data_IF_517551521721
#
_entry.id   IF_517551521721
#
_cell.length_a   1.000
_cell.length_b   1.000
_cell.length_c   1.000
_cell.angle_alpha   90.00
_cell.angle_beta   90.00
_cell.angle_gamma   90.00
#
_symmetry.space_group_name_H-M   'P 1'
#
loop_
_entity.id
_entity.type
_entity.pdbx_description
1 polymer ?
#
# COMPACT_ATOMS: atom_id res chain seq x y z
N UNK A 1 -1.15 -7.06 -6.20
CA UNK A 1 -1.02 -7.66 -5.19
C UNK A 1 0.98 -7.54 -5.26
N UNK A 2 1.20 -6.76 -3.81
CA UNK A 2 2.06 -5.99 -3.60
C UNK A 2 2.77 -6.93 -2.88
N UNK A 3 4.26 -7.78 -3.16
CA UNK A 3 4.69 -9.28 -2.83
C UNK A 3 5.33 -8.44 -1.43
N UNK A 4 5.49 -8.78 -0.80
CA UNK A 4 6.71 -8.20 0.68
C UNK A 4 7.62 -9.36 0.28
N UNK A 5 9.21 -8.47 0.67
CA UNK A 5 10.18 -8.97 0.72
C UNK A 5 10.58 -10.41 1.16
N UNK A 6 10.10 -10.90 2.29
CA UNK A 6 9.34 -12.27 3.04
C UNK A 6 8.94 -13.21 1.80
N UNK A 7 7.86 -13.05 1.49
CA UNK A 7 7.02 -13.95 0.30
C UNK A 7 7.80 -13.89 -1.12
N UNK A 8 8.65 -12.94 -1.03
CA UNK A 8 9.64 -13.28 -2.19
C UNK A 8 10.80 -14.35 -2.15
N UNK A 9 11.14 -14.53 -0.96
CA UNK A 9 11.99 -15.53 -0.58
C UNK A 9 11.71 -16.83 -0.15
N UNK A 10 10.48 -16.92 -0.18
CA UNK A 10 9.51 -18.40 -0.27
C UNK A 10 10.42 -18.99 -1.49
N UNK A 11 10.90 -20.41 -0.99
CA UNK A 11 11.63 -21.04 -2.40
C UNK A 11 10.82 -22.08 -2.47
N UNK A 12 9.94 -22.62 -3.76
CA UNK A 12 9.80 -23.70 -3.74
C UNK A 12 10.69 -24.10 -4.96
N UNK A 13 10.92 -25.83 -5.37
CA UNK A 13 11.39 -26.54 -5.84
C UNK A 13 10.79 -25.87 -7.56
N UNK A 14 11.41 -25.45 -8.35
CA UNK A 14 10.98 -25.70 -9.81
C UNK A 14 11.54 -26.32 -10.39
N UNK A 15 10.62 -27.00 -11.60
CA UNK A 15 10.73 -27.73 -12.44
C UNK A 15 10.35 -27.43 -13.73
N UNK A 16 11.67 -27.17 -14.56
CA UNK A 16 11.87 -26.80 -15.50
C UNK A 16 11.21 -27.34 -16.70
N UNK A 17 10.47 -26.99 -17.54
CA UNK A 17 10.12 -27.86 -18.95
C UNK A 17 11.57 -28.16 -19.73
N UNK A 18 11.34 -29.48 -20.54
CA UNK A 18 12.15 -29.44 -21.47
C UNK A 18 12.33 -28.88 -22.37
N UNK A 19 14.08 -28.17 -22.84
CA UNK A 19 14.23 -26.86 -23.63
C UNK A 19 13.17 -27.55 -24.88
N UNK A 20 12.70 -26.21 -25.70
CA UNK A 20 11.89 -26.33 -26.53
C UNK A 20 12.69 -25.88 -28.06
N UNK A 21 12.48 -26.69 -29.30
CA UNK A 21 13.88 -26.14 -29.94
C UNK A 21 13.08 -25.16 -31.48
N UNK A 22 11.41 -25.73 -31.68
CA UNK A 22 11.02 -24.50 -32.16
C UNK A 22 9.90 -23.64 -31.47
N UNK A 23 9.93 -22.19 -31.82
CA UNK A 23 9.04 -21.24 -30.89
C UNK A 23 7.77 -21.87 -31.64
N UNK A 24 6.58 -21.09 -30.72
CA UNK A 24 5.13 -21.32 -31.46
C UNK A 24 5.17 -20.18 -32.41
N UNK A 25 4.37 -20.46 -33.77
CA UNK A 25 4.09 -19.39 -34.51
C UNK A 25 3.22 -18.32 -33.87
N UNK A 26 4.10 -17.13 -33.71
CA UNK A 26 3.97 -15.76 -33.26
C UNK A 26 3.16 -14.70 -34.56
N UNK A 27 3.31 -14.77 -35.58
CA UNK A 27 3.10 -14.21 -36.47
C UNK A 27 1.65 -12.93 -35.96
N UNK A 28 0.30 -13.92 -35.39
CA UNK A 28 -0.73 -13.29 -35.12
C UNK A 28 -0.62 -12.29 -34.16
N UNK A 29 -0.03 -12.09 -32.98
CA UNK A 29 0.33 -10.68 -32.10
C UNK A 29 1.41 -10.08 -32.40
N UNK A 30 2.74 -10.80 -33.08
CA UNK A 30 4.03 -9.83 -33.13
C UNK A 30 3.99 -8.79 -33.89
N UNK A 31 4.96 -7.88 -33.66
CA UNK A 31 5.25 -6.54 -34.67
C UNK A 31 6.49 -7.58 -35.74
N UNK A 32 6.30 -7.39 -37.06
CA UNK A 32 7.27 -7.58 -37.77
C UNK A 32 7.85 -7.10 -38.65
N UNK A 33 7.60 -5.51 -38.09
CA UNK A 33 8.02 -4.53 -39.53
C UNK A 33 7.49 -4.39 -40.20
N UNK A 34 6.44 -5.00 -41.01
CA UNK A 34 5.68 -4.39 -42.32
C UNK A 34 4.58 -4.00 -41.77
N UNK A 35 3.72 -3.53 -42.83
CA UNK A 35 2.42 -2.69 -42.43
C UNK A 35 1.50 -3.48 -42.17
N UNK A 36 1.35 -4.35 -42.30
CA UNK A 36 0.36 -5.72 -41.87
C UNK A 36 -0.02 -6.13 -40.59
N UNK A 37 1.56 -6.14 -39.88
CA UNK A 37 1.81 -6.29 -38.00
C UNK A 37 1.45 -4.94 -37.29
N UNK A 38 1.35 -3.84 -37.75
CA UNK A 38 1.46 -2.55 -36.69
C UNK A 38 0.02 -2.68 -35.76
N UNK A 39 -1.16 -3.13 -36.52
CA UNK A 39 -2.23 -3.23 -34.85
C UNK A 39 -1.37 -4.39 -33.81
N UNK A 40 -0.52 -4.97 -34.20
CA UNK A 40 0.18 -5.87 -33.01
C UNK A 40 1.30 -4.75 -32.06
N UNK A 41 0.92 -3.84 -32.02
CA UNK A 41 1.87 -2.81 -31.59
C UNK A 41 1.36 -2.03 -30.57
N UNK A 42 2.11 -2.16 -29.32
CA UNK A 42 1.55 -1.72 -28.12
C UNK A 42 2.03 -0.64 -27.86
N UNK A 43 1.76 0.54 -27.80
CA UNK A 43 3.09 1.72 -27.99
C UNK A 43 1.93 2.55 -26.41
N UNK A 44 2.63 3.16 -25.97
CA UNK A 44 2.35 4.33 -24.88
C UNK A 44 2.66 5.71 -25.77
N UNK A 45 2.91 5.81 -26.43
CA UNK A 45 3.43 7.12 -26.49
C UNK A 45 3.54 7.92 -28.48
N UNK A 46 2.44 8.50 -28.85
CA UNK A 46 2.17 9.17 -30.10
C UNK A 46 2.89 10.23 -30.25
N UNK A 47 3.60 10.33 -31.62
CA UNK A 47 3.91 11.89 -31.90
C UNK A 47 3.16 12.64 -31.99
N UNK A 48 1.64 12.44 -32.66
CA UNK A 48 0.56 13.34 -32.71
C UNK A 48 0.08 13.27 -31.48
N UNK A 49 0.08 14.58 -31.04
CA UNK A 49 -0.74 15.66 -29.79
C UNK A 49 -1.92 15.34 -29.82
N UNK A 50 -3.00 15.26 -30.60
CA UNK A 50 -4.65 15.04 -30.25
C UNK A 50 -4.46 13.11 -30.34
N UNK A 51 -3.58 12.73 -30.79
CA UNK A 51 -3.83 11.05 -30.63
C UNK A 51 -3.35 10.91 -28.97
N UNK A 52 -1.94 11.24 -28.85
CA UNK A 52 -1.58 11.35 -27.41
C UNK A 52 -2.88 11.57 -26.39
N UNK A 53 -3.25 12.65 -26.45
CA UNK A 53 -3.81 13.29 -25.54
C UNK A 53 -5.40 12.53 -24.94
N UNK A 54 -5.93 11.81 -26.42
CA UNK A 54 -7.27 11.04 -26.28
C UNK A 54 -6.57 9.59 -25.90
N UNK A 55 -5.39 9.37 -26.02
CA UNK A 55 -4.61 8.11 -25.48
C UNK A 55 -4.66 8.06 -23.72
N UNK A 56 -4.36 9.00 -23.36
CA UNK A 56 -4.02 9.59 -22.31
C UNK A 56 -5.32 9.74 -21.18
N UNK A 57 -6.56 10.21 -21.93
CA UNK A 57 -7.89 10.20 -21.94
C UNK A 57 -8.33 9.36 -21.22
N UNK A 58 -8.07 8.44 -22.33
CA UNK A 58 -8.76 6.82 -22.13
C UNK A 58 -7.92 5.95 -21.08
N UNK A 59 -7.15 6.11 -20.96
CA UNK A 59 -6.02 5.70 -19.59
C UNK A 59 -6.81 6.55 -18.50
N UNK A 60 -6.60 7.68 -18.27
CA UNK A 60 -7.44 8.05 -17.09
C UNK A 60 -7.96 7.37 -16.81
N UNK A 61 -9.43 7.52 -17.51
CA UNK A 61 -11.21 6.80 -17.38
C UNK A 61 -10.47 5.47 -16.92
N UNK A 62 -10.13 4.65 -17.53
CA UNK A 62 -9.41 3.30 -16.90
C UNK A 62 -9.28 3.46 -15.31
N UNK A 63 -7.50 4.50 -15.24
CA UNK A 63 -7.96 4.24 -13.62
C UNK A 63 -8.63 4.89 -12.88
N UNK A 64 -9.95 6.10 -13.30
CA UNK A 64 -10.62 6.31 -12.00
C UNK A 64 -11.56 4.88 -12.15
N UNK A 65 -11.60 4.19 -12.93
CA UNK A 65 -12.88 3.36 -12.98
C UNK A 65 -12.30 2.14 -12.02
N UNK A 66 -10.99 1.81 -12.12
CA UNK A 66 -10.33 0.97 -10.99
C UNK A 66 -10.51 1.57 -9.92
N UNK A 67 -9.97 3.42 -9.84
CA UNK A 67 -9.68 3.81 -8.28
C UNK A 67 -11.41 3.95 -7.82
N UNK A 68 -12.40 3.62 -8.48
CA UNK A 68 -13.94 3.53 -7.98
C UNK A 68 -14.02 2.26 -7.58
N UNK A 69 -13.41 0.87 -8.04
CA UNK A 69 -14.30 -0.43 -7.95
C UNK A 69 -12.84 -1.00 -6.98
N UNK A 70 -11.99 -0.68 -7.24
CA UNK A 70 -10.37 -1.65 -6.81
C UNK A 70 -10.07 -1.47 -5.14
N UNK A 71 -10.43 -0.04 -4.66
CA UNK A 71 -10.01 0.24 -3.29
C UNK A 71 -10.24 -0.82 -2.17
N UNK A 72 -9.33 -1.41 -1.19
CA UNK A 72 -9.70 -2.44 -0.57
C UNK A 72 -9.16 -2.04 1.23
N UNK A 73 -10.07 -2.37 2.18
CA UNK A 73 -9.16 -2.51 3.02
C UNK A 73 -9.88 -3.46 4.37
N UNK A 74 -8.98 -2.93 5.70
CA UNK A 74 -9.59 -4.18 6.52
C UNK A 74 -9.22 -3.11 7.39
N UNK A 75 -10.65 -3.05 8.45
CA UNK A 75 -10.72 -2.18 10.09
C UNK A 75 -10.43 -3.07 11.14
N UNK A 76 -9.81 -2.55 12.52
CA UNK A 76 -10.02 -3.64 13.03
C UNK A 76 -9.99 -2.33 14.89
N UNK A 77 -10.96 -2.80 15.62
CA UNK A 77 -10.99 -2.30 16.38
C UNK A 77 -10.90 -0.54 16.63
N UNK A 78 -11.47 0.23 15.46
CA UNK A 78 -11.40 1.80 14.85
C UNK A 78 -12.34 2.69 15.90
N UNK A 79 -13.04 1.91 16.26
CA UNK A 79 -14.96 2.55 16.65
C UNK A 79 -14.28 3.60 18.07
N UNK A 80 -13.39 2.95 18.73
CA UNK A 80 -13.42 3.30 19.58
C UNK A 80 -11.60 3.87 20.33
N UNK A 81 -10.95 3.83 19.14
CA UNK A 81 -9.76 4.17 19.38
C UNK A 81 -9.53 5.62 19.43
N UNK A 82 -8.36 5.75 20.21
CA UNK A 82 -7.86 7.44 20.29
C UNK A 82 -6.52 7.02 19.64
N UNK A 83 -5.65 6.08 19.04
CA UNK A 83 -4.60 6.02 18.07
C UNK A 83 -4.94 4.87 17.22
N UNK A 84 -5.09 5.40 15.46
CA UNK A 84 -5.11 4.53 14.88
C UNK A 84 -3.71 4.04 14.09
N UNK A 85 -3.65 2.99 14.12
CA UNK A 85 -2.12 1.92 13.13
C UNK A 85 -2.55 1.73 11.72
N UNK A 86 -1.28 2.00 11.06
CA UNK A 86 -1.71 1.59 9.81
C UNK A 86 -0.24 0.84 9.21
N UNK A 87 -0.39 -0.27 8.19
CA UNK A 87 0.69 -0.90 7.42
C UNK A 87 -0.22 -1.27 6.87
N UNK A 88 1.03 -2.39 5.84
CA UNK A 88 0.56 -3.14 4.98
C UNK A 88 1.93 -4.41 4.50
N UNK A 89 0.80 -5.05 3.86
CA UNK A 89 1.68 -6.42 4.22
C UNK A 89 1.96 -7.17 5.75
N UNK A 90 3.13 -7.80 5.39
CA UNK A 90 3.32 -8.86 6.79
C UNK A 90 3.33 -7.29 8.28
N UNK A 91 3.96 -6.12 7.82
CA UNK A 91 3.37 -5.27 8.91
C UNK A 91 1.66 -5.23 9.69
N UNK A 92 1.31 -5.23 8.71
CA UNK A 92 -0.30 -5.22 8.81
C UNK A 92 -0.88 -6.29 9.93
N UNK A 93 0.04 -7.44 10.11
CA UNK A 93 -0.13 -8.74 10.62
C UNK A 93 0.40 -8.45 11.99
N UNK A 94 1.62 -7.86 12.02
CA UNK A 94 1.79 -7.43 13.62
C UNK A 94 1.59 -6.34 14.23
N UNK A 95 0.51 -5.71 13.20
CA UNK A 95 0.00 -4.40 14.11
C UNK A 95 -1.11 -5.06 14.81
N UNK A 96 -1.83 -5.88 14.24
CA UNK A 96 -2.85 -6.59 14.74
C UNK A 96 -2.46 -6.96 16.12
N UNK A 97 -1.26 -7.27 16.70
CA UNK A 97 -1.02 -8.07 17.75
C UNK A 97 0.18 -6.55 18.40
N UNK A 98 -0.10 -5.83 18.21
CA UNK A 98 -0.20 -4.59 18.78
C UNK A 98 -0.83 -3.99 19.67
N UNK A 99 -2.08 -3.51 18.57
CA UNK A 99 -3.44 -3.11 18.79
C UNK A 99 -4.05 -3.98 20.12
N UNK A 100 -4.27 -5.46 19.83
CA UNK A 100 -4.46 -6.99 21.03
C UNK A 100 -3.55 -6.92 22.34
N UNK A 101 -2.37 -6.34 22.65
CA UNK A 101 -1.57 -6.03 23.45
C UNK A 101 -2.11 -4.63 24.06
N UNK A 102 -1.36 -3.77 23.35
CA UNK A 102 -2.04 -2.30 23.31
C UNK A 102 -3.57 -2.32 24.32
N UNK A 103 -4.14 -2.66 24.18
CA UNK A 103 -5.53 -2.83 24.43
C UNK A 103 -5.70 -3.40 26.00
N UNK A 104 -4.47 -4.17 25.95
CA UNK A 104 -4.74 -5.19 27.12
C UNK A 104 -4.28 -3.98 28.22
N UNK A 105 -3.17 -3.48 28.01
CA UNK A 105 -2.82 -1.96 28.88
C UNK A 105 -3.57 -1.14 28.74
N UNK A 106 -4.61 -1.00 28.31
CA UNK A 106 -5.38 0.26 28.20
C UNK A 106 -5.41 1.36 27.39
N UNK A 107 -4.19 0.87 26.40
CA UNK A 107 -4.27 1.68 25.15
C UNK A 107 -5.72 1.67 24.09
N UNK A 108 -6.62 2.93 23.95
CA UNK A 108 -7.27 2.69 22.65
C UNK A 108 -6.80 2.78 21.26
N UNK A 109 -5.64 1.51 20.61
CA UNK A 109 -5.81 1.55 19.49
C UNK A 109 -6.56 0.96 18.83
N UNK A 110 -6.42 1.28 17.70
CA UNK A 110 -7.23 1.11 15.84
C UNK A 110 -6.42 -0.03 15.03
N UNK A 111 -6.51 -0.10 14.32
CA UNK A 111 -5.57 -0.64 12.99
C UNK A 111 -6.74 -0.48 11.70
N UNK A 112 -6.11 -0.06 10.42
CA UNK A 112 -7.02 0.29 9.22
C UNK A 112 -5.66 -0.20 8.40
N UNK A 113 -6.05 -1.37 7.70
CA UNK A 113 -4.77 -1.51 6.56
C UNK A 113 -5.36 -2.35 5.55
N UNK A 114 -4.78 -1.21 4.53
CA UNK A 114 -5.12 -0.79 3.43
C UNK A 114 -4.72 -2.67 2.64
N UNK A 115 -5.57 -3.44 2.13
CA UNK A 115 -5.59 -4.23 0.83
C UNK A 115 -4.79 -4.50 -0.40
N UNK A 116 -4.94 -3.16 -0.63
CA UNK A 116 -4.56 -2.36 -2.01
C UNK A 116 -3.96 -1.18 -2.06
N UNK A 117 -2.94 -0.99 -2.21
CA UNK A 117 -2.19 0.58 -2.38
C UNK A 117 -2.45 1.42 -3.70
N UNK A 118 -2.51 0.56 -4.20
CA UNK A 118 -2.96 1.07 -5.75
C UNK A 118 -4.47 0.41 -5.82
N UNK A 119 -5.60 1.38 -5.69
CA UNK A 119 -6.13 2.84 -5.87
C UNK A 119 -5.62 2.68 -3.96
N UNK A 120 -5.21 4.12 -3.66
CA UNK A 120 -5.41 4.26 -2.06
C UNK A 120 -6.62 4.36 -1.76
N UNK A 121 -6.61 3.65 -0.53
CA UNK A 121 -7.92 4.38 0.51
C UNK A 121 -8.08 5.57 1.11
N UNK A 122 -8.04 6.60 0.52
CA UNK A 122 -8.30 7.97 0.72
C UNK A 122 -8.92 7.85 1.73
N UNK A 123 -10.81 8.01 1.19
CA UNK A 123 -11.98 8.20 1.75
C UNK A 123 -12.26 7.52 3.47
N UNK A 124 -11.28 6.29 3.52
CA UNK A 124 -11.77 5.32 4.48
C UNK A 124 -10.53 5.87 5.45
N UNK A 125 -9.77 6.02 4.89
CA UNK A 125 -8.24 6.68 6.23
C UNK A 125 -9.03 7.36 6.62
N UNK A 126 -9.23 9.20 5.81
CA UNK A 126 -10.17 9.92 6.55
C UNK A 126 -11.17 9.65 7.32
N UNK A 127 -11.86 8.93 6.85
CA UNK A 127 -12.90 8.28 8.12
C UNK A 127 -12.58 8.22 9.50
N UNK A 128 -11.48 6.82 9.26
CA UNK A 128 -11.05 5.98 10.92
C UNK A 128 -10.19 7.10 11.28
N UNK A 129 -9.60 7.76 10.54
CA UNK A 129 -8.81 9.07 11.58
C UNK A 129 -9.15 10.20 11.81
N UNK A 130 -10.36 10.41 11.71
CA UNK A 130 -11.37 11.86 11.63
C UNK A 130 -11.74 11.61 13.23
N UNK A 131 -11.14 12.49 13.81
CA UNK A 131 -10.93 12.42 15.53
C UNK A 131 -10.59 12.15 16.12
N UNK A 132 -9.96 11.48 15.96
CA UNK A 132 -8.48 10.51 16.54
C UNK A 132 -7.16 11.78 17.29
N UNK A 133 -6.67 10.62 18.29
CA UNK A 133 -5.47 11.57 18.53
C UNK A 133 -4.36 11.65 17.47
N UNK A 134 -4.31 10.53 17.09
CA UNK A 134 -2.65 10.67 16.34
C UNK A 134 -3.45 9.23 15.31
N UNK A 135 -2.10 9.38 14.18
CA UNK A 135 -1.94 8.31 13.32
C UNK A 135 -0.86 7.72 13.34
N UNK A 136 -0.47 6.19 13.60
CA UNK A 136 0.87 5.90 13.36
C UNK A 136 1.27 5.13 12.27
N UNK A 137 2.16 5.50 11.48
CA UNK A 137 2.33 4.87 10.27
C UNK A 137 3.64 3.34 10.30
N UNK A 138 3.63 2.15 10.30
CA UNK A 138 4.41 1.47 10.56
C UNK A 138 4.83 0.79 8.95
N UNK A 139 5.96 1.26 8.72
CA UNK A 139 6.29 0.43 7.25
C UNK A 139 8.19 -0.50 7.35
N UNK A 140 8.03 -1.56 6.10
CA UNK A 140 9.26 -2.14 5.73
C UNK A 140 10.11 -1.22 4.68
N UNK A 141 10.08 0.02 4.67
CA UNK A 141 10.69 0.74 3.59
C UNK A 141 10.97 2.38 4.72
N UNK A 142 11.50 3.21 3.14
CA UNK A 142 11.76 4.86 4.11
C UNK A 142 11.05 5.60 4.01
N UNK A 143 9.91 5.56 3.89
CA UNK A 143 8.68 6.47 3.89
C UNK A 143 8.02 6.54 2.61
N UNK A 144 7.87 5.73 1.43
CA UNK A 144 6.96 5.78 0.99
C UNK A 144 5.65 5.38 0.94
N UNK A 145 5.38 4.81 2.08
CA UNK A 145 4.02 4.71 1.87
C UNK A 145 3.12 5.81 3.47
N UNK A 146 3.83 6.21 4.26
CA UNK A 146 3.29 7.86 5.33
C UNK A 146 3.72 8.94 3.95
N UNK A 147 4.12 8.89 3.19
CA UNK A 147 3.73 9.94 2.50
C UNK A 147 2.20 9.89 2.22
N UNK A 148 1.47 9.33 1.40
CA UNK A 148 -0.05 8.70 0.97
C UNK A 148 -0.73 8.93 2.51
N UNK A 149 -0.55 8.35 3.29
CA UNK A 149 -1.04 8.62 4.82
C UNK A 149 -0.75 10.26 5.55
N UNK A 150 0.46 10.64 5.06
CA UNK A 150 0.40 12.13 5.53
C UNK A 150 -0.28 12.86 4.50
N UNK A 151 -0.35 12.45 2.92
CA UNK A 151 -1.34 13.57 1.81
C UNK A 151 -3.01 13.11 2.22
N UNK A 152 -3.52 12.05 2.91
CA UNK A 152 -4.70 11.87 3.33
C UNK A 152 -4.95 12.71 4.67
N UNK A 153 -4.40 12.68 5.46
CA UNK A 153 -5.05 12.95 6.61
C UNK A 153 -4.55 13.70 7.87
N UNK A 154 -3.03 14.40 7.38
CA UNK A 154 -2.74 15.38 8.30
C UNK A 154 -3.33 16.24 8.87
N UNK A 155 -4.49 16.61 8.28
CA UNK A 155 -4.95 17.67 8.62
C UNK A 155 -6.27 17.14 9.40
N UNK A 156 -6.07 15.81 9.40
CA UNK A 156 -7.00 15.29 11.01
C UNK A 156 -6.69 15.32 12.54
N UNK A 157 -5.09 14.73 11.77
CA UNK A 157 -4.57 14.33 13.20
C UNK A 157 -2.83 14.32 13.00
N UNK A 158 -2.02 13.98 13.83
CA UNK A 158 -0.82 13.82 13.56
C UNK A 158 -0.27 12.96 12.99
N UNK A 159 0.53 12.71 12.02
CA UNK A 159 0.75 11.58 11.37
C UNK A 159 2.50 10.77 12.23
N UNK A 160 3.01 9.65 12.58
CA UNK A 160 3.84 9.59 13.43
C UNK A 160 4.19 8.69 12.60
N UNK A 161 6.02 7.76 12.29
CA UNK A 161 6.46 6.81 11.04
C UNK A 161 7.32 6.13 12.46
N UNK A 162 7.10 5.07 11.88
CA UNK A 162 8.37 4.12 12.48
C UNK A 162 8.77 3.19 10.83
N UNK A 163 10.23 3.18 10.54
CA UNK A 163 10.26 2.78 9.37
C UNK A 163 11.38 1.55 9.88
N UNK A 164 11.46 0.26 9.38
CA UNK A 164 12.39 -0.58 8.86
C UNK A 164 12.85 -0.71 7.60
N UNK A 165 14.02 -1.17 7.46
CA UNK A 165 14.22 -2.06 5.98
C UNK A 165 15.01 -2.60 6.36
N UNK A 166 15.88 -3.14 5.17
CA UNK A 166 16.38 -4.54 4.45
C UNK A 166 16.24 -5.76 5.83
N UNK A 167 14.88 -5.92 5.61
CA UNK A 167 14.12 -7.57 5.87
C UNK A 167 14.02 -7.72 7.91
N UNK A 168 14.17 -6.27 8.42
CA UNK A 168 14.19 -5.97 9.56
C UNK A 168 12.59 -5.77 10.09
N UNK A 169 12.40 -6.77 11.19
CA UNK A 169 11.20 -7.23 11.37
C UNK A 169 11.30 -6.31 12.77
N UNK A 170 10.13 -5.12 12.98
CA UNK A 170 10.09 -4.69 14.25
C UNK A 170 9.40 -5.54 15.32
N UNK A 171 9.55 -6.18 16.33
CA UNK A 171 8.43 -6.71 17.40
C UNK A 171 7.28 -6.16 17.39
N UNK A 172 6.36 -6.53 18.13
CA UNK A 172 5.05 -6.00 19.07
C UNK A 172 5.22 -5.37 20.07
N UNK A 173 6.48 -5.33 20.80
CA UNK A 173 7.01 -4.55 21.66
C UNK A 173 8.06 -3.45 21.58
N UNK A 174 8.76 -3.40 20.20
CA UNK A 174 9.43 -2.39 19.94
C UNK A 174 8.48 -1.36 19.42
N UNK A 175 7.29 -1.54 18.69
CA UNK A 175 6.17 -0.30 18.28
C UNK A 175 5.07 -0.38 19.05
N UNK A 176 4.57 -0.88 20.16
CA UNK A 176 4.53 -0.19 21.28
C UNK A 176 5.22 0.74 22.14
N UNK A 177 6.44 0.46 22.49
CA UNK A 177 7.48 1.69 23.28
C UNK A 177 7.37 2.50 22.31
N UNK A 178 7.56 2.34 20.88
CA UNK A 178 7.16 3.82 20.01
C UNK A 178 6.04 4.38 20.48
N UNK A 179 4.70 3.64 20.35
CA UNK A 179 3.55 4.27 20.48
C UNK A 179 3.43 5.48 21.88
N UNK A 180 3.67 4.27 23.31
CA UNK A 180 4.05 5.16 24.24
C UNK A 180 4.98 6.22 24.66
N UNK A 181 5.89 6.48 23.95
CA UNK A 181 7.13 7.35 23.54
C UNK A 181 6.37 8.59 22.95
N UNK A 182 5.74 8.23 22.07
CA UNK A 182 4.63 9.40 20.98
C UNK A 182 3.73 9.73 21.78
N UNK A 183 3.03 9.00 22.51
CA UNK A 183 1.59 9.61 23.02
C UNK A 183 2.04 10.33 24.39
N UNK A 184 3.05 10.55 24.92
CA UNK A 184 3.42 10.97 26.30
C UNK A 184 3.53 12.66 26.10
N UNK A 185 4.44 11.76 24.86
CA UNK A 185 4.89 13.64 24.19
C UNK A 185 3.62 14.29 23.72
N UNK A 186 2.44 13.85 23.17
CA UNK A 186 1.17 14.70 23.01
C UNK A 186 0.50 15.39 23.65
N UNK A 187 0.88 14.26 25.18
CA UNK A 187 -0.17 14.44 26.69
C UNK A 187 0.52 15.58 27.18
N UNK A 188 1.68 15.99 27.03
CA UNK A 188 2.84 17.00 27.42
C UNK A 188 2.56 18.47 26.68
N UNK A 189 1.95 18.44 24.94
CA UNK A 189 2.06 19.38 24.93
C UNK A 189 0.55 19.91 24.76
N UNK A 190 -0.55 19.34 25.24
CA UNK A 190 -1.66 20.19 25.34
C UNK A 190 -2.29 19.94 27.07
N UNK A 191 -1.58 19.78 27.80
CA UNK A 191 -1.16 20.00 29.18
C UNK A 191 -0.76 21.96 29.20
#
# INVERSE_FOLDING_TARGET
VMADGLVGQMKEPVYLPEPIKELPDNRSWSVQGDAGTRENLICSIFISADELEAHVTHLEEKYKTIAAREVRWEEYKVEDADIILTGYGIVSRILKGVVDRGRKQGLKLGLIRPITLFPFPDEAMRAVVRGKKACMVVELSTGQYVEDVRLAVSDLAPVWFYGRAGGNLPSVEEILEEIIAHNAKLEEVRS
#
